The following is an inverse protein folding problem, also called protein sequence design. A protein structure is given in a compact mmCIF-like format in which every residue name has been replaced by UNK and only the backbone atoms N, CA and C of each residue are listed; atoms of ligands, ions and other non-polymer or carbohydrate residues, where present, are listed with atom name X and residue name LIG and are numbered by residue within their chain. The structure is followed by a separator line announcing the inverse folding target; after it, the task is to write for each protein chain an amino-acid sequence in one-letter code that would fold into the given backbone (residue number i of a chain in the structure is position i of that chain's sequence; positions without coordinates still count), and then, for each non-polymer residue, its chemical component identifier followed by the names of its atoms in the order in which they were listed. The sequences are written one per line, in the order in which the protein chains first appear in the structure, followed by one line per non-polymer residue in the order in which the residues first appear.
data_IF_306674577113
#
_entry.id   IF_306674577113
#
_cell.length_a   1.000
_cell.length_b   1.000
_cell.length_c   1.000
_cell.angle_alpha   90.00
_cell.angle_beta   90.00
_cell.angle_gamma   90.00
#
_symmetry.space_group_name_H-M   'P 1'
#
loop_
_entity.id
_entity.type
_entity.pdbx_description
1 polymer ?
#
# COMPACT_ATOMS: atom_id res chain seq x y z
N UNK A 1 8.31 -13.69 -0.88
CA UNK A 1 9.23 -12.82 -0.78
C UNK A 1 8.89 -11.63 0.61
N UNK A 2 9.74 -11.37 1.69
CA UNK A 2 9.28 -10.58 2.02
C UNK A 2 9.40 -9.11 1.88
N UNK A 3 8.49 -8.05 1.88
CA UNK A 3 9.03 -6.79 1.86
C UNK A 3 9.09 -5.75 3.47
N UNK A 4 9.96 -5.69 3.90
CA UNK A 4 10.60 -5.05 4.83
C UNK A 4 9.89 -3.34 4.79
N UNK A 5 9.08 -2.78 5.63
CA UNK A 5 8.69 -1.59 6.15
C UNK A 5 8.85 -1.46 7.43
N UNK A 6 9.98 -0.19 7.29
CA UNK A 6 9.59 0.98 8.74
C UNK A 6 9.32 1.86 8.40
N UNK A 7 8.30 2.12 9.76
CA UNK A 7 7.42 3.40 9.97
C UNK A 7 7.60 3.54 11.34
N UNK A 8 8.35 4.86 11.66
CA UNK A 8 7.55 5.59 13.15
C UNK A 8 8.69 4.50 13.71
N UNK A 9 8.06 3.57 14.38
CA UNK A 9 8.62 2.95 16.00
C UNK A 9 8.07 1.14 15.31
N UNK A 10 7.70 0.93 14.06
CA UNK A 10 6.83 -0.37 14.15
C UNK A 10 7.93 -0.65 12.58
N UNK A 11 8.08 -1.83 13.47
CA UNK A 11 8.69 -2.88 11.82
C UNK A 11 7.45 -4.28 11.27
N UNK A 12 7.33 -3.66 10.08
CA UNK A 12 6.25 -4.82 9.17
C UNK A 12 6.99 -5.51 8.45
N UNK A 13 6.50 -7.14 8.19
CA UNK A 13 7.09 -7.66 7.00
C UNK A 13 5.57 -8.02 6.02
N UNK A 14 5.89 -7.93 4.45
CA UNK A 14 4.84 -8.04 3.93
C UNK A 14 5.10 -9.22 2.94
N UNK A 15 4.38 -10.46 2.46
CA UNK A 15 4.39 -11.39 1.98
C UNK A 15 4.08 -10.97 0.77
N UNK A 16 5.28 -10.43 -0.25
CA UNK A 16 4.68 -10.61 -2.03
C UNK A 16 5.13 -11.88 -2.74
N UNK A 17 4.94 -11.79 -4.03
CA UNK A 17 5.28 -12.60 -4.74
C UNK A 17 7.07 -12.70 -5.59
N UNK A 18 7.15 -11.16 -5.17
CA UNK A 18 8.27 -10.89 -6.01
C UNK A 18 7.93 -9.03 -5.57
N UNK A 19 9.55 -8.78 -6.93
CA UNK A 19 9.76 -7.42 -6.89
C UNK A 19 10.03 -7.46 -8.31
N UNK A 20 9.28 -6.11 -8.54
CA UNK A 20 9.77 -6.21 -9.85
C UNK A 20 10.56 -4.86 -10.38
N UNK A 21 10.10 -4.15 -10.32
CA UNK A 21 11.27 -2.72 -10.52
C UNK A 21 11.08 -1.62 -9.55
N UNK A 22 12.05 -0.84 -9.58
CA UNK A 22 11.48 0.86 -8.85
C UNK A 22 11.33 1.61 -9.97
N UNK A 23 10.39 2.25 -10.13
CA UNK A 23 10.02 3.38 -10.54
C UNK A 23 10.03 4.61 -10.18
N UNK A 24 9.69 5.74 -11.03
CA UNK A 24 9.42 7.10 -10.76
C UNK A 24 8.29 7.10 -11.40
N UNK A 25 7.65 7.85 -11.00
CA UNK A 25 6.09 8.19 -11.21
C UNK A 25 5.53 9.90 -11.05
N UNK A 26 5.65 10.87 -12.28
CA UNK A 26 4.86 11.92 -12.00
C UNK A 26 3.62 11.96 -11.65
N UNK A 27 2.92 13.36 -11.75
CA UNK A 27 1.91 13.47 -11.18
C UNK A 27 0.73 13.00 -12.51
N UNK A 28 1.10 13.69 -13.56
CA UNK A 28 0.02 13.36 -14.18
C UNK A 28 -0.19 11.87 -15.27
N UNK A 29 0.59 10.59 -14.55
CA UNK A 29 0.69 9.67 -14.96
C UNK A 29 0.38 9.02 -13.53
N UNK A 30 -0.47 9.64 -12.79
CA UNK A 30 -1.31 9.08 -11.55
C UNK A 30 -2.87 9.61 -12.12
N UNK A 31 -3.77 8.54 -11.92
CA UNK A 31 -4.99 8.65 -12.08
C UNK A 31 -6.05 8.61 -10.73
N UNK A 32 -6.65 8.51 -10.78
CA UNK A 32 -7.58 8.40 -9.19
C UNK A 32 -7.95 7.22 -9.01
N UNK A 33 -8.22 6.26 -8.18
CA UNK A 33 -8.55 5.30 -8.25
C UNK A 33 -9.93 5.36 -8.71
N UNK A 34 -10.42 4.00 -9.03
CA UNK A 34 -11.90 3.42 -9.42
C UNK A 34 -12.23 3.64 -8.40
N UNK A 35 -13.70 4.62 -8.21
CA UNK A 35 -15.15 3.99 -7.29
C UNK A 35 -15.27 2.90 -7.00
N UNK A 36 -14.66 1.55 -8.01
CA UNK A 36 -15.53 0.29 -7.96
C UNK A 36 -14.29 -0.79 -8.00
N UNK A 37 -13.08 -0.51 -6.87
CA UNK A 37 -12.52 -1.56 -6.53
C UNK A 37 -13.21 -1.95 -5.21
N UNK A 38 -14.09 -3.06 -5.03
CA UNK A 38 -15.20 -3.39 -4.62
C UNK A 38 -14.97 -4.42 -3.22
N UNK A 39 -13.32 -4.65 -2.88
CA UNK A 39 -12.50 -6.05 -2.54
C UNK A 39 -11.87 -5.23 -1.69
N UNK A 40 -11.32 -4.00 -1.71
CA UNK A 40 -9.77 -3.72 -0.98
C UNK A 40 -10.39 -2.20 -0.50
N UNK A 41 -10.12 -2.21 0.52
CA UNK A 41 -11.44 -0.88 1.16
C UNK A 41 -10.24 0.35 0.10
N UNK A 42 -10.86 1.48 -0.66
CA UNK A 42 -10.47 2.39 -0.97
C UNK A 42 -9.83 3.48 -0.40
N UNK A 43 -9.76 3.27 0.64
CA UNK A 43 -9.22 4.01 1.84
C UNK A 43 -7.42 3.83 1.67
N UNK A 44 -7.64 3.06 1.57
CA UNK A 44 -5.54 2.95 1.22
C UNK A 44 -5.11 2.70 -0.21
N UNK A 45 -6.12 3.41 -1.44
CA UNK A 45 -5.46 2.93 -2.49
C UNK A 45 -4.94 4.64 -2.69
N UNK A 46 -3.87 5.04 -3.09
CA UNK A 46 -3.51 6.60 -3.85
C UNK A 46 -4.15 6.94 -4.89
N UNK A 47 -4.28 5.88 -5.90
CA UNK A 47 -4.55 5.81 -7.21
C UNK A 47 -4.31 4.71 -8.01
N UNK A 48 -4.43 5.23 -9.35
CA UNK A 48 -3.65 4.00 -10.42
C UNK A 48 -2.47 4.75 -10.81
N UNK A 49 -1.14 3.93 -11.23
CA UNK A 49 -0.09 4.76 -12.12
C UNK A 49 -0.06 4.21 -13.59
N UNK A 50 -0.21 5.05 -14.60
CA UNK A 50 -0.06 4.56 -15.68
C UNK A 50 1.23 4.59 -16.28
N UNK A 51 2.15 3.74 -16.61
CA UNK A 51 3.25 3.58 -17.13
C UNK A 51 3.84 2.97 -18.42
N UNK A 52 3.23 3.92 -19.45
CA UNK A 52 2.96 3.06 -20.98
C UNK A 52 1.91 2.19 -20.96
N UNK A 53 2.23 0.91 -21.51
CA UNK A 53 1.32 -0.26 -21.22
C UNK A 53 0.65 -0.93 -19.67
N UNK A 54 1.60 -0.39 -19.37
CA UNK A 54 1.63 -1.14 -17.69
C UNK A 54 0.48 0.30 -16.75
N UNK A 55 -0.25 -0.82 -15.81
CA UNK A 55 -0.92 0.17 -14.96
C UNK A 55 -0.24 -0.72 -13.55
N UNK A 56 0.06 0.57 -12.71
CA UNK A 56 0.26 0.31 -11.21
C UNK A 56 -1.06 0.49 -10.19
N UNK A 57 -1.06 0.10 -9.44
CA UNK A 57 -1.89 0.07 -7.69
C UNK A 57 -1.04 0.87 -7.26
N UNK A 58 -1.48 1.99 -7.00
CA UNK A 58 -0.46 2.83 -5.86
C UNK A 58 -1.28 3.22 -4.52
N UNK A 59 -0.39 2.48 -3.35
CA UNK A 59 -0.71 1.86 -1.76
C UNK A 59 -0.64 3.11 -1.08
N UNK A 60 -1.15 3.61 -0.45
CA UNK A 60 -0.65 4.35 0.95
C UNK A 60 -0.29 3.73 1.90
N UNK A 61 0.51 3.46 2.12
CA UNK A 61 1.06 2.72 3.09
C UNK A 61 1.29 2.95 4.39
N UNK A 62 1.55 4.06 4.70
CA UNK A 62 1.08 4.88 5.99
C UNK A 62 -0.14 4.74 6.22
N UNK A 63 -1.65 4.89 5.47
CA UNK A 63 -2.51 4.68 5.71
C UNK A 63 -2.75 3.22 6.06
N UNK A 64 -2.24 2.10 5.23
CA UNK A 64 -2.64 1.16 5.74
C UNK A 64 -1.78 0.34 6.62
N UNK A 65 -0.99 0.70 7.25
CA UNK A 65 0.03 0.61 8.58
C UNK A 65 -1.02 1.28 10.06
N UNK A 66 -1.07 2.31 9.80
CA UNK A 66 -2.05 3.50 10.62
C UNK A 66 -3.68 2.47 10.95
N UNK A 67 -4.49 1.90 10.06
CA UNK A 67 -5.51 1.14 9.90
C UNK A 67 -5.80 0.64 11.39
N UNK A 68 -7.35 0.73 11.92
CA UNK A 68 -7.90 0.24 13.38
C UNK A 68 -7.57 -0.75 13.69
N UNK A 69 -7.24 -1.61 12.32
CA UNK A 69 -6.85 -3.14 12.15
C UNK A 69 -5.69 -3.70 12.84
N UNK A 70 -4.48 -2.86 12.29
CA UNK A 70 -3.77 -3.30 12.78
C UNK A 70 -2.74 -2.37 14.22
N UNK A 71 -3.85 -1.21 14.55
CA UNK A 71 -3.95 -0.80 15.96
C UNK A 71 -4.21 -1.74 17.44
N UNK A 72 -5.04 -2.77 16.79
CA UNK A 72 -5.75 -4.10 17.30
C UNK A 72 -4.92 -4.96 17.91
N UNK A 73 -4.05 -5.47 16.55
CA UNK A 73 -3.18 -6.38 16.57
C UNK A 73 -2.08 -6.22 17.75
N UNK A 74 -1.31 -4.52 17.82
CA UNK A 74 -0.34 -4.14 18.92
C UNK A 74 -0.92 -4.08 19.90
N UNK A 75 -1.60 -3.75 20.38
CA UNK A 75 -2.57 -3.92 21.59
C UNK A 75 -2.95 -5.28 22.07
N UNK A 76 -3.16 -6.22 21.39
CA UNK A 76 -3.27 -7.53 21.61
C UNK A 76 -1.81 -8.53 21.95
N UNK A 77 -0.82 -7.87 20.98
CA UNK A 77 0.71 -8.24 21.10
C UNK A 77 1.29 -7.33 22.49
N UNK A 78 1.02 -6.44 23.30
CA UNK A 78 1.55 -6.26 24.45
C UNK A 78 0.32 -6.59 25.61
N UNK A 79 -0.45 -6.78 25.75
CA UNK A 79 -1.17 -8.12 26.59
C UNK A 79 -0.28 -9.44 27.09
#
# INVERSE_FOLDING_TARGET
MVIVLNLEHRVVGIVVDGVSDVLSLTQDQIRPAPEFAVTMSTEYLTGLGALGERMLILVDIEKLLSSEEMALVDTLRSA
#
